data_IF_012636245919
#
_entry.id   IF_012636245919
#
_cell.length_a   1.000
_cell.length_b   1.000
_cell.length_c   1.000
_cell.angle_alpha   90.00
_cell.angle_beta   90.00
_cell.angle_gamma   90.00
#
_symmetry.space_group_name_H-M   'P 1'
#
loop_
_entity.id
_entity.type
_entity.pdbx_description
1 polymer ?
#
# COMPACT_ATOMS: atom_id res chain seq x y z
N UNK A 1 2.05 -24.93 28.32
CA UNK A 1 2.84 -24.13 27.02
C UNK A 1 1.97 -24.94 25.47
N UNK A 2 1.66 -24.51 24.85
CA UNK A 2 1.33 -25.44 23.58
C UNK A 2 2.43 -25.00 22.74
N UNK A 3 1.76 -26.11 21.74
CA UNK A 3 2.60 -26.30 20.52
C UNK A 3 1.56 -26.38 19.16
N UNK A 4 2.00 -25.35 18.33
CA UNK A 4 1.30 -25.09 16.96
C UNK A 4 1.89 -25.40 15.96
N UNK A 5 1.38 -26.06 14.81
CA UNK A 5 2.05 -25.93 13.73
C UNK A 5 1.53 -24.68 12.66
N UNK A 6 2.60 -24.03 11.51
CA UNK A 6 2.23 -23.09 10.93
C UNK A 6 2.55 -24.49 9.46
N UNK A 7 1.80 -23.91 8.47
CA UNK A 7 1.72 -24.64 7.30
C UNK A 7 1.86 -23.20 6.25
N UNK A 8 1.53 -22.30 6.85
CA UNK A 8 1.52 -21.06 5.94
C UNK A 8 2.18 -20.05 6.30
N UNK A 9 2.28 -18.93 6.13
CA UNK A 9 2.94 -17.43 5.92
C UNK A 9 3.89 -17.78 7.31
N UNK A 10 3.31 -17.77 8.57
CA UNK A 10 4.24 -17.55 9.35
C UNK A 10 5.30 -18.87 10.12
N UNK A 11 5.68 -19.81 8.89
CA UNK A 11 6.98 -20.49 8.34
C UNK A 11 8.16 -19.67 7.88
N UNK A 12 7.53 -17.89 7.86
CA UNK A 12 8.88 -17.90 7.35
C UNK A 12 9.20 -16.73 8.87
N UNK A 13 10.35 -17.35 9.42
CA UNK A 13 10.50 -16.95 10.27
C UNK A 13 11.43 -15.38 10.91
N UNK A 14 11.47 -14.66 9.74
CA UNK A 14 11.35 -13.24 10.14
C UNK A 14 9.96 -12.53 10.58
N UNK A 15 9.00 -13.03 9.70
CA UNK A 15 7.56 -12.81 10.26
C UNK A 15 7.04 -13.02 11.64
N UNK A 16 7.37 -14.76 11.78
CA UNK A 16 7.05 -15.20 12.89
C UNK A 16 8.15 -14.12 14.45
N UNK A 17 9.11 -14.02 13.98
CA UNK A 17 10.19 -13.31 15.31
C UNK A 17 9.32 -11.92 15.46
N UNK A 18 8.61 -11.21 14.10
CA UNK A 18 7.42 -10.16 14.54
C UNK A 18 6.14 -10.42 15.29
N UNK A 19 6.02 -11.31 15.03
CA UNK A 19 4.43 -12.16 15.01
C UNK A 19 4.59 -12.21 17.36
N UNK A 20 5.46 -12.89 17.44
CA UNK A 20 6.33 -13.74 18.71
C UNK A 20 6.62 -12.58 19.72
N UNK A 21 7.42 -11.26 19.10
CA UNK A 21 7.73 -10.44 19.58
C UNK A 21 9.09 -10.84 20.19
N UNK A 22 9.93 -11.94 19.78
CA UNK A 22 11.01 -12.21 20.00
C UNK A 22 12.32 -12.79 18.93
N UNK A 23 13.01 -13.14 19.21
CA UNK A 23 14.44 -13.57 18.04
C UNK A 23 14.24 -15.25 17.70
N UNK A 24 14.20 -15.19 16.54
CA UNK A 24 14.37 -16.84 16.21
C UNK A 24 15.36 -17.73 17.46
N UNK A 25 16.20 -17.19 18.12
CA UNK A 25 16.89 -18.20 18.79
C UNK A 25 16.38 -18.36 20.48
N UNK A 26 14.94 -17.79 20.57
CA UNK A 26 14.17 -17.56 21.78
C UNK A 26 13.30 -19.04 21.25
N UNK A 27 12.88 -19.07 19.94
CA UNK A 27 11.73 -19.99 19.57
C UNK A 27 11.91 -21.47 19.67
N UNK A 28 11.52 -22.51 20.15
CA UNK A 28 11.60 -23.71 19.94
C UNK A 28 10.83 -24.23 19.00
N UNK A 29 11.09 -24.12 17.97
CA UNK A 29 10.46 -24.59 16.55
C UNK A 29 11.48 -26.10 15.23
N UNK A 30 10.91 -27.07 14.93
CA UNK A 30 11.74 -27.54 13.91
C UNK A 30 10.54 -27.99 12.63
N UNK A 31 10.96 -28.16 11.47
CA UNK A 31 10.37 -29.12 10.47
C UNK A 31 9.46 -30.21 11.09
N UNK A 32 8.14 -30.10 10.31
CA UNK A 32 7.13 -30.99 10.72
C UNK A 32 6.38 -31.44 9.35
N UNK A 33 5.58 -32.18 9.26
CA UNK A 33 4.59 -32.84 8.32
C UNK A 33 3.21 -33.15 8.86
N UNK A 34 1.72 -32.40 8.52
CA UNK A 34 0.52 -32.58 8.91
C UNK A 34 0.32 -33.64 7.87
N UNK A 35 0.04 -34.92 7.84
CA UNK A 35 -0.48 -35.98 6.97
C UNK A 35 -2.59 -35.80 6.66
N UNK A 36 -2.48 -36.08 5.67
CA UNK A 36 -4.07 -35.84 5.57
C UNK A 36 -4.47 -34.65 4.98
N UNK A 37 -3.38 -33.64 4.19
CA UNK A 37 -3.94 -31.88 4.61
C UNK A 37 -3.09 -31.79 3.53
N UNK A 38 -3.77 -30.70 2.71
CA UNK A 38 -2.98 -29.98 1.84
C UNK A 38 -3.10 -28.76 1.64
N UNK A 39 -2.27 -27.83 1.46
CA UNK A 39 -2.13 -26.83 1.17
C UNK A 39 -2.51 -25.61 0.34
N UNK A 40 -3.10 -24.80 -0.58
CA UNK A 40 -4.11 -23.92 -1.83
C UNK A 40 -3.90 -22.74 -0.89
N UNK A 41 -3.47 -21.74 -2.55
CA UNK A 41 -3.37 -20.75 -2.32
C UNK A 41 -4.64 -20.10 -2.24
N UNK A 42 -4.99 -18.98 -1.59
CA UNK A 42 -6.75 -18.25 -1.99
C UNK A 42 -6.75 -17.26 -2.70
N UNK A 43 -7.26 -17.38 -4.01
CA UNK A 43 -8.03 -16.52 -4.74
C UNK A 43 -7.97 -14.63 -5.06
N UNK A 44 -8.14 -15.01 -3.37
CA UNK A 44 -9.00 -13.16 -2.78
C UNK A 44 -7.45 -12.26 -1.82
N UNK A 45 -6.16 -13.10 -1.99
CA UNK A 45 -5.31 -12.48 -2.10
C UNK A 45 -4.27 -13.88 -1.32
N UNK A 46 -2.62 -13.05 -0.91
CA UNK A 46 -1.60 -13.77 -0.61
C UNK A 46 -1.13 -14.30 0.38
N UNK A 47 -2.12 -15.43 0.45
CA UNK A 47 -2.18 -16.62 2.21
C UNK A 47 -2.81 -17.75 1.44
N UNK A 48 -2.22 -18.74 2.48
CA UNK A 48 -3.00 -20.11 2.66
C UNK A 48 -3.75 -20.45 2.81
N UNK A 49 -4.90 -21.19 2.66
CA UNK A 49 -5.64 -22.39 3.17
C UNK A 49 -5.50 -23.98 3.35
N UNK A 50 -6.04 -24.12 4.26
CA UNK A 50 -5.73 -25.74 4.21
C UNK A 50 -7.04 -26.61 5.06
N UNK A 51 -6.77 -27.84 3.73
CA UNK A 51 -8.01 -28.68 3.67
C UNK A 51 -7.70 -29.94 3.79
N UNK A 52 -8.98 -30.62 4.46
CA UNK A 52 -8.39 -32.34 4.57
C UNK A 52 -8.26 -33.09 3.09
N UNK A 53 -7.56 -33.52 2.79
CA UNK A 53 -7.01 -34.29 1.63
C UNK A 53 -6.09 -35.61 1.69
N UNK A 54 -7.22 -36.76 1.28
CA UNK A 54 -6.87 -38.23 1.84
C UNK A 54 -5.17 -38.18 1.31
N UNK A 55 -4.18 -38.99 2.01
CA UNK A 55 -2.76 -39.18 1.23
C UNK A 55 -2.14 -37.90 0.74
N UNK A 56 -2.36 -36.70 1.21
CA UNK A 56 -1.92 -35.78 1.35
C UNK A 56 -0.67 -35.16 2.56
N UNK A 57 0.66 -34.82 1.71
CA UNK A 57 1.12 -34.27 2.94
C UNK A 57 1.46 -32.73 3.06
N UNK A 58 1.52 -32.38 4.17
CA UNK A 58 1.77 -30.85 4.15
C UNK A 58 2.89 -30.66 4.85
N UNK A 59 3.41 -30.02 3.97
CA UNK A 59 5.24 -29.26 5.37
C UNK A 59 5.14 -28.49 6.03
N UNK A 60 5.67 -27.90 7.34
CA UNK A 60 5.33 -27.07 8.12
C UNK A 60 6.62 -26.91 9.25
N UNK A 61 6.01 -25.57 10.24
CA UNK A 61 7.15 -25.39 11.26
C UNK A 61 6.26 -25.49 12.45
N UNK A 62 6.60 -26.76 13.08
CA UNK A 62 6.36 -27.20 14.39
C UNK A 62 7.19 -26.12 15.42
N UNK A 63 6.18 -24.81 16.16
CA UNK A 63 6.52 -24.13 17.25
C UNK A 63 6.17 -25.24 18.64
N UNK A 64 7.09 -25.11 19.54
CA UNK A 64 6.64 -25.43 21.00
C UNK A 64 7.01 -24.66 22.04
N UNK A 65 6.52 -24.57 23.24
CA UNK A 65 6.87 -24.16 24.14
C UNK A 65 6.30 -22.73 24.49
N UNK A 66 5.05 -22.60 23.46
CA UNK A 66 4.12 -21.13 23.52
C UNK A 66 3.11 -21.02 24.69
N UNK A 67 3.69 -20.03 25.35
CA UNK A 67 2.77 -19.59 26.58
C UNK A 67 1.75 -18.68 26.38
N UNK A 68 0.75 -18.01 27.02
CA UNK A 68 0.04 -17.18 26.69
C UNK A 68 -0.45 -16.18 26.22
N UNK A 69 0.57 -15.19 26.71
CA UNK A 69 1.22 -13.98 26.19
C UNK A 69 1.61 -14.40 24.16
N UNK A 70 2.41 -15.48 23.64
CA UNK A 70 2.66 -15.88 22.82
C UNK A 70 1.39 -16.36 21.39
N UNK A 71 0.44 -17.39 22.44
CA UNK A 71 -0.59 -17.68 21.70
C UNK A 71 -1.58 -16.06 21.19
N UNK A 72 -2.02 -15.03 22.48
CA UNK A 72 -2.52 -13.96 21.93
C UNK A 72 -2.15 -13.27 21.12
N UNK A 73 -0.45 -13.12 20.95
CA UNK A 73 -0.15 -12.52 20.07
C UNK A 73 -0.03 -12.69 18.19
N UNK A 74 -0.08 -14.53 18.81
CA UNK A 74 -1.03 -15.29 17.39
C UNK A 74 -2.15 -14.77 17.02
N UNK A 75 -3.13 -14.93 17.50
CA UNK A 75 -3.97 -14.90 17.72
C UNK A 75 -4.45 -13.39 17.28
N UNK A 76 -3.88 -12.36 17.72
CA UNK A 76 -4.27 -10.83 17.17
C UNK A 76 -4.02 -10.97 15.71
N UNK A 77 -2.85 -11.31 15.53
CA UNK A 77 -2.32 -11.23 14.08
C UNK A 77 -3.19 -11.86 13.05
N UNK A 78 -3.44 -13.23 13.37
CA UNK A 78 -4.36 -14.40 12.88
C UNK A 78 -5.58 -14.02 12.49
N UNK A 79 -6.04 -12.88 13.75
CA UNK A 79 -7.65 -12.63 13.59
C UNK A 79 -8.33 -11.81 12.23
N UNK A 80 -7.72 -11.27 11.50
CA UNK A 80 -8.51 -10.99 10.34
C UNK A 80 -8.69 -11.35 9.19
N UNK A 81 -8.25 -13.04 9.41
CA UNK A 81 -8.78 -14.12 8.59
C UNK A 81 -10.12 -15.43 9.13
N UNK A 82 -10.50 -14.61 10.56
CA UNK A 82 -11.19 -16.02 10.96
C UNK A 82 -10.35 -17.02 10.82
N UNK A 83 -9.83 -17.93 12.06
CA UNK A 83 -9.09 -19.25 12.48
C UNK A 83 -9.64 -19.70 13.54
N UNK A 84 -10.19 -20.81 13.08
CA UNK A 84 -10.08 -21.56 14.33
C UNK A 84 -8.72 -22.68 14.14
N UNK A 85 -8.83 -23.25 16.08
CA UNK A 85 -7.63 -24.08 16.33
C UNK A 85 -8.46 -25.28 16.65
N UNK A 86 -7.44 -26.25 15.97
CA UNK A 86 -7.42 -27.89 15.61
C UNK A 86 -6.72 -28.90 16.32
N UNK A 87 -6.61 -29.43 17.13
CA UNK A 87 -5.75 -30.07 17.43
C UNK A 87 -5.27 -31.62 16.53
N UNK A 88 -4.32 -31.79 16.32
CA UNK A 88 -3.94 -32.70 14.83
C UNK A 88 -2.02 -33.49 15.49
N UNK A 89 -2.48 -34.25 15.33
CA UNK A 89 -0.92 -35.12 15.22
C UNK A 89 -0.09 -34.71 14.19
N UNK A 90 0.88 -34.52 14.12
CA UNK A 90 2.05 -33.68 13.32
C UNK A 90 3.00 -34.89 13.51
N UNK A 91 4.09 -34.83 12.26
CA UNK A 91 4.79 -36.07 12.47
C UNK A 91 6.38 -35.33 11.93
N UNK A 92 6.90 -35.75 13.20
CA UNK A 92 8.84 -35.40 13.24
C UNK A 92 9.56 -36.33 13.40
N UNK A 93 10.83 -35.35 13.43
CA UNK A 93 11.50 -37.28 13.38
C UNK A 93 11.77 -38.33 14.76
N UNK A 94 11.29 -36.87 15.62
CA UNK A 94 11.10 -37.41 17.29
C UNK A 94 9.75 -39.01 17.37
N UNK A 95 8.81 -38.61 16.06
CA UNK A 95 7.37 -38.64 16.16
C UNK A 95 6.90 -37.91 16.21
N UNK A 96 4.95 -38.77 15.82
CA UNK A 96 4.13 -37.64 16.11
C UNK A 96 3.95 -36.72 17.50
N UNK A 97 3.92 -35.68 17.54
CA UNK A 97 3.49 -34.92 18.63
C UNK A 97 1.74 -34.15 18.32
N UNK A 98 0.97 -33.66 19.20
CA UNK A 98 -0.08 -32.86 18.83
C UNK A 98 -0.08 -31.66 19.01
N UNK A 99 -0.36 -30.54 18.00
CA UNK A 99 -0.59 -29.67 17.83
C UNK A 99 -1.78 -28.76 17.31
N UNK A 100 -1.85 -27.43 17.80
CA UNK A 100 -2.70 -26.61 17.38
C UNK A 100 -2.42 -26.57 15.94
N UNK A 101 -3.35 -26.19 14.95
CA UNK A 101 -3.58 -25.68 13.25
C UNK A 101 -4.37 -24.84 13.06
N UNK A 102 -3.95 -23.96 12.65
CA UNK A 102 -4.96 -22.76 12.24
C UNK A 102 -5.84 -23.29 10.85
N UNK A 103 -7.49 -22.95 11.10
CA UNK A 103 -7.80 -23.71 10.37
C UNK A 103 -9.27 -22.48 9.82
N UNK A 104 -9.00 -21.81 8.65
CA UNK A 104 -10.38 -20.80 8.28
C UNK A 104 -11.39 -21.54 7.98
N UNK A 105 -12.15 -20.22 9.13
CA UNK A 105 -13.60 -20.44 9.71
C UNK A 105 -14.03 -20.39 8.32
N UNK A 106 -15.09 -21.55 8.08
CA UNK A 106 -16.18 -21.78 6.77
C UNK A 106 -15.58 -21.70 5.48
N UNK A 107 -16.81 -21.57 4.90
CA UNK A 107 -16.12 -21.59 3.00
C UNK A 107 -16.25 -20.53 2.69
N UNK A 108 -15.27 -19.66 3.54
CA UNK A 108 -15.51 -18.03 3.03
C UNK A 108 -13.93 -17.85 1.90
N UNK A 109 -13.03 -18.78 1.42
CA UNK A 109 -12.28 -18.36 1.20
C UNK A 109 -12.09 -19.45 -0.24
N UNK A 110 -11.60 -19.03 -1.37
CA UNK A 110 -11.62 -19.68 -2.94
C UNK A 110 -10.45 -20.59 -3.22
N UNK A 111 -10.29 -22.16 -2.78
CA UNK A 111 -9.06 -22.70 -2.83
C UNK A 111 -8.51 -22.56 -4.32
N UNK A 112 -7.20 -21.73 -4.75
CA UNK A 112 -6.88 -22.10 -5.76
C UNK A 112 -5.63 -23.09 -6.49
N UNK A 113 -4.74 -22.93 -6.31
CA UNK A 113 -3.49 -23.80 -6.93
C UNK A 113 -2.58 -24.05 -5.70
N UNK A 114 -1.55 -24.61 -5.71
CA UNK A 114 -0.56 -25.19 -4.49
C UNK A 114 -0.05 -24.10 -4.45
N UNK A 115 0.04 -23.72 -3.10
CA UNK A 115 0.50 -22.91 -2.54
C UNK A 115 2.04 -23.48 -2.40
N UNK A 116 2.62 -21.81 -2.30
CA UNK A 116 4.69 -22.38 -2.03
C UNK A 116 4.79 -21.63 -1.28
N UNK A 117 5.61 -21.35 -0.18
CA UNK A 117 6.26 -20.74 0.97
C UNK A 117 7.37 -19.61 0.30
N UNK A 118 7.83 -20.64 -0.70
CA UNK A 118 9.38 -19.85 -1.29
C UNK A 118 8.81 -18.73 -2.29
N UNK A 119 7.78 -18.95 -3.09
CA UNK A 119 7.31 -18.00 -4.24
C UNK A 119 6.34 -17.24 -3.09
N UNK A 120 5.67 -17.50 -2.15
CA UNK A 120 4.89 -16.37 -1.31
C UNK A 120 6.36 -15.48 -0.40
N UNK A 121 7.46 -15.97 -0.11
CA UNK A 121 8.34 -15.39 0.12
C UNK A 121 9.46 -14.29 -0.84
N UNK A 122 9.47 -14.57 -2.06
CA UNK A 122 10.43 -13.55 -2.98
C UNK A 122 9.05 -12.60 -3.14
N UNK A 123 7.65 -13.09 -3.43
CA UNK A 123 6.74 -11.95 -3.64
C UNK A 123 6.67 -11.09 -2.34
N UNK A 124 5.83 -11.85 -1.31
CA UNK A 124 5.17 -10.88 -0.04
C UNK A 124 6.00 -11.50 1.18
N UNK A 125 7.07 -11.59 1.14
CA UNK A 125 7.81 -12.26 2.08
C UNK A 125 7.91 -10.72 3.57
N UNK A 126 8.60 -9.82 2.65
CA UNK A 126 9.42 -8.48 3.05
C UNK A 126 8.05 -7.06 3.50
N UNK A 127 6.91 -7.70 2.67
CA UNK A 127 5.70 -6.97 2.67
C UNK A 127 4.63 -7.17 4.10
N UNK A 128 4.21 -8.62 4.34
CA UNK A 128 4.10 -8.87 4.96
C UNK A 128 4.89 -8.81 6.52
N UNK A 129 6.06 -8.93 5.99
CA UNK A 129 7.29 -8.31 7.45
C UNK A 129 6.40 -7.04 7.96
N UNK A 130 6.82 -5.93 6.53
CA UNK A 130 6.21 -4.14 7.38
C UNK A 130 4.99 -4.37 7.59
N UNK A 131 4.05 -4.70 6.98
CA UNK A 131 2.60 -4.08 7.26
C UNK A 131 2.22 -5.40 9.10
N UNK A 132 3.32 -6.07 9.31
CA UNK A 132 3.10 -7.04 10.72
C UNK A 132 3.70 -6.43 11.58
N UNK A 133 4.72 -5.32 11.59
CA UNK A 133 5.30 -4.58 12.49
C UNK A 133 4.39 -2.89 12.88
N UNK A 134 3.71 -2.78 12.04
CA UNK A 134 2.71 -2.29 12.09
C UNK A 134 0.94 -2.66 12.55
N UNK A 135 1.02 -3.96 12.17
CA UNK A 135 -0.08 -4.41 13.12
C UNK A 135 0.18 -5.12 14.03
N UNK A 136 1.40 -5.51 14.28
CA UNK A 136 2.08 -5.61 15.98
C UNK A 136 2.29 -5.02 17.08
N UNK A 137 3.08 -3.53 15.84
CA UNK A 137 2.55 -2.49 16.85
C UNK A 137 1.51 -1.95 17.73
N UNK A 138 -0.06 -2.39 17.05
CA UNK A 138 -0.94 -2.38 17.68
C UNK A 138 -1.47 -3.52 18.92
N UNK A 139 -0.69 -4.66 18.87
CA UNK A 139 -0.79 -5.35 19.63
C UNK A 139 -1.64 -4.91 21.48
N UNK A 140 -3.06 -4.98 21.97
CA UNK A 140 -2.64 -4.47 23.11
C UNK A 140 -3.43 -3.24 23.02
N UNK A 141 -3.64 -2.32 22.08
CA UNK A 141 -3.86 -0.85 21.64
C UNK A 141 -5.50 -1.00 20.77
N UNK A 142 -5.88 -1.79 20.03
CA UNK A 142 -6.72 -2.00 18.94
C UNK A 142 -7.35 -3.58 19.20
N UNK A 143 -8.78 -3.59 18.66
CA UNK A 143 -9.53 -4.81 18.66
C UNK A 143 -9.07 -5.55 17.57
N UNK A 144 -9.02 -7.02 17.14
CA UNK A 144 -8.88 -7.67 15.41
C UNK A 144 -9.73 -7.08 14.48
N UNK A 145 -11.35 -6.70 14.44
CA UNK A 145 -12.31 -6.15 13.91
C UNK A 145 -11.17 -4.77 13.16
N UNK A 146 -11.06 -3.81 14.38
CA UNK A 146 -10.17 -2.65 14.29
C UNK A 146 -8.95 -2.78 12.90
N UNK A 147 -8.23 -3.71 13.75
CA UNK A 147 -6.90 -4.24 12.86
C UNK A 147 -7.06 -4.58 11.37
N UNK A 148 -8.79 -5.65 10.82
CA UNK A 148 -9.24 -6.21 10.02
C UNK A 148 -9.35 -5.18 8.93
N UNK A 149 -10.14 -4.03 9.62
CA UNK A 149 -10.52 -3.09 8.55
C UNK A 149 -9.55 -2.50 8.26
N UNK A 150 -8.14 -1.99 9.17
CA UNK A 150 -7.36 -1.12 8.55
C UNK A 150 -6.63 -1.98 7.59
N UNK A 151 -6.74 -2.84 7.58
CA UNK A 151 -5.85 -4.21 6.83
C UNK A 151 -5.17 -4.23 5.32
N UNK A 152 -5.86 -3.89 4.44
CA UNK A 152 -5.51 -3.06 3.21
C UNK A 152 -4.78 -1.94 3.36
N UNK A 153 -5.63 -0.77 3.72
CA UNK A 153 -4.28 0.46 4.29
C UNK A 153 -3.18 0.24 4.66
N UNK A 154 -2.66 -0.68 6.02
CA UNK A 154 -1.53 -1.47 6.32
C UNK A 154 -0.72 -1.82 5.26
N UNK A 155 -1.06 -2.78 4.37
CA UNK A 155 -0.51 -3.11 3.41
C UNK A 155 -0.56 -2.15 2.25
N UNK A 156 -0.81 -1.38 2.03
CA UNK A 156 -0.59 -0.57 0.96
C UNK A 156 0.41 0.85 1.71
N UNK A 157 0.23 0.90 2.80
CA UNK A 157 1.30 1.61 3.41
C UNK A 157 3.19 0.93 3.10
N UNK A 158 2.93 -0.65 3.54
CA UNK A 158 3.78 -1.56 3.22
C UNK A 158 4.53 -1.17 1.98
N UNK A 159 3.61 -1.64 0.94
CA UNK A 159 4.22 -1.07 -0.32
C UNK A 159 4.63 -0.04 -1.06
N UNK A 160 4.13 1.26 -0.11
CA UNK A 160 4.55 2.49 0.12
C UNK A 160 6.11 2.55 0.00
N UNK A 161 6.59 1.70 1.26
CA UNK A 161 7.81 1.82 1.69
C UNK A 161 8.39 0.89 0.39
N UNK A 162 7.95 -0.15 0.17
CA UNK A 162 8.80 -1.25 -1.33
C UNK A 162 9.30 -0.02 -2.02
N UNK A 163 8.21 0.43 -3.02
CA UNK A 163 8.08 1.82 -3.97
C UNK A 163 9.18 2.37 -3.93
N UNK A 164 9.20 3.38 -2.32
CA UNK A 164 10.86 4.24 -1.92
C UNK A 164 11.88 3.82 -2.26
N UNK A 165 12.17 2.28 -2.30
CA UNK A 165 13.29 1.81 -1.83
C UNK A 165 14.53 2.32 -2.95
N UNK A 166 13.91 2.71 -4.16
CA UNK A 166 14.81 3.15 -5.27
C UNK A 166 14.99 5.07 -4.98
N UNK A 167 15.64 5.76 -4.66
CA UNK A 167 16.22 6.71 -4.23
C UNK A 167 16.03 7.70 -5.25
N UNK A 168 15.63 8.71 -5.33
CA UNK A 168 15.55 10.19 -6.80
C UNK A 168 17.04 10.24 -6.70
N UNK A 169 17.89 10.77 -7.64
CA UNK A 169 18.88 10.82 -8.38
C UNK A 169 19.26 11.77 -7.06
N UNK A 170 20.76 12.19 -6.45
CA UNK A 170 21.50 13.02 -5.43
C UNK A 170 22.58 13.34 -5.93
N UNK A 171 22.44 14.23 -7.49
CA UNK A 171 23.83 14.84 -7.75
C UNK A 171 24.05 15.90 -7.19
N UNK A 172 23.37 16.64 -6.90
CA UNK A 172 23.27 18.11 -5.99
C UNK A 172 22.86 17.64 -4.77
N UNK A 173 22.11 17.15 -4.28
CA UNK A 173 21.83 16.75 -2.81
C UNK A 173 23.00 16.59 -2.24
N UNK A 174 23.41 16.48 -0.69
CA UNK A 174 24.12 15.61 0.23
C UNK A 174 24.06 14.36 0.00
N UNK A 175 25.03 13.07 -0.14
CA UNK A 175 24.98 11.68 -0.48
C UNK A 175 24.64 10.89 0.77
N UNK A 176 23.33 11.84 1.92
CA UNK A 176 23.53 10.99 2.77
C UNK A 176 21.81 10.25 3.10
N UNK A 177 22.34 8.89 4.06
CA UNK A 177 21.30 8.13 3.81
C UNK A 177 20.28 8.19 5.37
N UNK A 178 19.46 7.35 5.14
CA UNK A 178 19.19 6.83 6.61
C UNK A 178 19.92 6.70 8.08
N UNK A 179 21.02 6.23 7.34
CA UNK A 179 21.89 6.04 8.42
C UNK A 179 22.75 7.37 8.96
N UNK A 180 22.17 8.66 8.38
CA UNK A 180 23.23 9.46 8.99
C UNK A 180 21.75 10.75 9.65
N UNK A 181 20.65 9.48 10.02
CA UNK A 181 19.38 10.22 11.06
C UNK A 181 19.42 9.17 11.84
N UNK A 182 18.85 9.36 13.46
CA UNK A 182 18.74 8.44 14.35
C UNK A 182 17.62 9.14 14.83
N UNK A 183 16.35 8.29 14.69
CA UNK A 183 15.01 8.20 15.70
C UNK A 183 15.60 7.84 16.95
N UNK A 184 15.05 8.66 18.05
CA UNK A 184 15.86 8.42 19.62
C UNK A 184 14.62 8.16 20.38
N UNK A 185 13.45 8.58 19.83
CA UNK A 185 12.05 8.00 20.62
C UNK A 185 11.10 8.51 19.98
N UNK A 186 10.14 7.10 20.29
CA UNK A 186 8.81 7.66 19.93
C UNK A 186 7.73 7.86 21.00
N UNK A 187 6.39 8.19 20.36
CA UNK A 187 5.94 9.55 21.11
C UNK A 187 4.60 9.08 21.32
N UNK A 188 3.04 9.39 21.71
CA UNK A 188 1.77 8.68 21.64
C UNK A 188 1.69 9.58 20.05
N UNK A 189 0.90 8.98 19.11
CA UNK A 189 0.63 9.54 18.14
C UNK A 189 -0.99 9.36 17.69
N UNK A 190 -1.51 9.55 16.62
CA UNK A 190 -2.92 8.84 15.96
C UNK A 190 -2.60 7.41 14.98
N UNK A 191 -3.56 6.15 15.32
CA UNK A 191 -3.32 5.60 14.16
C UNK A 191 -4.52 4.86 13.67
N UNK A 192 -5.34 5.10 12.71
CA UNK A 192 -6.33 4.97 12.16
C UNK A 192 -5.94 4.92 10.49
N UNK A 193 -6.99 5.21 9.95
CA UNK A 193 -6.64 5.44 8.38
C UNK A 193 -5.46 5.47 8.00
N UNK A 194 -4.94 7.23 8.21
CA UNK A 194 -3.85 8.16 8.23
C UNK A 194 -3.04 7.94 9.43
N UNK A 195 -1.74 7.51 9.64
CA UNK A 195 -1.14 8.16 10.80
C UNK A 195 -0.73 9.01 11.14
N UNK A 196 -0.29 9.89 12.30
CA UNK A 196 -0.04 10.49 12.72
C UNK A 196 1.31 10.06 13.83
N UNK A 197 2.65 10.09 13.19
CA UNK A 197 3.47 10.02 14.46
C UNK A 197 4.22 10.99 14.64
N UNK A 198 4.07 10.85 15.77
CA UNK A 198 5.60 11.89 16.95
C UNK A 198 6.70 10.98 17.06
N UNK A 199 7.38 12.07 17.22
CA UNK A 199 9.08 11.56 17.35
C UNK A 199 10.16 12.37 17.66
N UNK A 200 11.05 11.90 18.39
CA UNK A 200 12.34 13.05 18.82
C UNK A 200 13.75 11.85 18.19
N UNK A 201 14.36 13.48 17.06
CA UNK A 201 15.18 12.87 15.86
C UNK A 201 16.73 13.34 15.92
N UNK A 202 17.78 13.08 15.90
CA UNK A 202 18.91 13.69 15.19
C UNK A 202 19.37 13.40 14.43
N UNK A 203 20.33 14.31 13.66
CA UNK A 203 20.58 13.83 11.80
C UNK A 203 22.07 13.97 11.66
N UNK A 204 22.87 14.37 10.73
CA UNK A 204 23.93 14.30 10.80
C UNK A 204 24.03 16.06 9.78
N UNK A 205 24.90 16.69 10.21
CA UNK A 205 24.73 18.11 9.71
C UNK A 205 25.89 18.52 8.41
N UNK A 206 25.28 19.54 7.17
CA UNK A 206 26.61 19.85 6.65
C UNK A 206 28.00 20.10 6.96
N UNK A 207 27.66 20.88 7.98
CA UNK A 207 29.21 21.46 9.03
C UNK A 207 29.73 20.51 9.30
N UNK A 208 29.27 18.75 9.61
CA UNK A 208 29.79 17.73 10.50
C UNK A 208 29.25 17.31 11.95
N UNK A 209 29.36 16.31 12.49
CA UNK A 209 28.85 16.15 13.24
C UNK A 209 26.98 15.71 13.50
N UNK A 210 26.55 16.16 14.35
CA UNK A 210 25.13 15.56 14.99
C UNK A 210 24.60 16.90 15.57
N UNK A 211 23.30 17.03 14.69
CA UNK A 211 22.22 17.96 15.16
C UNK A 211 21.99 17.95 16.85
N UNK A 212 21.08 18.66 17.86
CA UNK A 212 20.87 18.36 18.51
C UNK A 212 19.70 17.40 18.44
N UNK A 213 18.85 17.25 19.30
CA UNK A 213 17.86 16.51 19.38
C UNK A 213 16.63 17.48 18.88
N UNK A 214 15.70 16.89 18.52
CA UNK A 214 14.44 17.73 17.85
C UNK A 214 13.26 17.00 17.55
N UNK A 215 12.35 17.41 17.88
CA UNK A 215 11.03 17.10 18.01
C UNK A 215 10.48 17.13 16.54
N UNK A 216 9.69 16.02 16.24
CA UNK A 216 8.90 16.06 15.01
C UNK A 216 7.90 15.39 14.81
N UNK A 217 6.50 15.50 14.03
CA UNK A 217 5.52 15.00 13.86
C UNK A 217 5.78 15.17 12.62
N UNK A 218 5.31 13.81 11.74
CA UNK A 218 5.01 12.88 10.79
C UNK A 218 3.94 12.42 10.15
N UNK A 219 2.87 13.10 9.16
CA UNK A 219 1.80 12.45 8.69
C UNK A 219 2.06 11.37 7.53
N UNK A 220 1.99 9.99 8.20
CA UNK A 220 2.37 9.08 7.51
C UNK A 220 0.75 8.61 6.79
N UNK A 221 1.19 8.34 5.33
CA UNK A 221 -0.25 8.33 4.29
C UNK A 221 0.62 7.29 3.37
N UNK A 222 -0.11 7.24 2.09
CA UNK A 222 0.23 5.85 0.92
C UNK A 222 0.98 6.88 -0.24
N UNK A 223 1.47 5.81 -1.00
CA UNK A 223 1.10 6.29 -2.43
C UNK A 223 0.25 6.30 -3.64
N UNK A 224 -0.20 7.27 -4.07
CA UNK A 224 -1.14 7.66 -5.19
C UNK A 224 -0.59 7.79 -6.54
N UNK A 225 -1.41 6.87 -7.43
CA UNK A 225 -1.17 7.43 -8.61
C UNK A 225 -1.95 8.33 -9.58
N UNK A 226 -1.36 9.17 -10.06
CA UNK A 226 -2.00 10.47 -10.89
C UNK A 226 -2.19 10.53 -12.16
N UNK A 227 -3.02 10.39 -13.11
CA UNK A 227 -3.13 10.47 -14.17
C UNK A 227 -3.73 11.56 -14.96
N UNK A 228 -3.38 12.55 -15.63
CA UNK A 228 -3.48 13.25 -16.78
C UNK A 228 -3.81 12.52 -18.18
N UNK A 229 -4.95 12.42 -18.40
CA UNK A 229 -5.77 12.25 -19.35
C UNK A 229 -5.40 13.55 -20.76
N UNK A 230 -4.87 13.15 -21.62
CA UNK A 230 -4.68 13.85 -22.81
C UNK A 230 -5.29 13.56 -24.21
N UNK A 231 -5.77 13.93 -25.26
CA UNK A 231 -6.04 14.20 -26.30
C UNK A 231 -5.26 15.27 -27.74
N UNK A 232 -3.97 14.35 -27.84
CA UNK A 232 -3.32 15.27 -28.70
C UNK A 232 -3.64 15.92 -30.23
N UNK A 233 -5.17 15.25 -30.34
CA UNK A 233 -5.64 15.52 -31.71
C UNK A 233 -6.32 16.65 -31.76
N UNK A 234 -7.17 16.54 -30.36
CA UNK A 234 -8.38 17.97 -30.43
C UNK A 234 -7.63 18.03 -29.55
N UNK A 235 -6.67 18.24 -28.83
CA UNK A 235 -5.93 19.63 -27.93
C UNK A 235 -6.55 19.75 -26.62
N UNK A 236 -6.81 18.67 -26.03
CA UNK A 236 -7.98 18.38 -24.60
C UNK A 236 -7.49 17.70 -23.76
N UNK A 237 -7.80 17.64 -22.68
CA UNK A 237 -7.39 17.55 -21.23
C UNK A 237 -8.54 16.83 -20.58
N UNK A 238 -8.57 15.83 -19.85
CA UNK A 238 -9.75 15.74 -18.59
C UNK A 238 -9.34 16.11 -17.07
N UNK A 239 -9.74 16.61 -16.51
CA UNK A 239 -9.72 16.79 -15.12
C UNK A 239 -10.73 16.91 -14.55
N UNK A 240 -10.82 15.98 -13.31
CA UNK A 240 -11.95 16.14 -12.14
C UNK A 240 -11.76 16.71 -11.48
N UNK A 241 -13.04 16.84 -10.55
CA UNK A 241 -13.74 17.67 -9.66
C UNK A 241 -13.95 17.40 -8.47
N UNK A 242 -13.89 17.38 -7.21
CA UNK A 242 -14.21 16.87 -6.08
C UNK A 242 -14.19 17.28 -4.79
N UNK A 243 -14.80 17.06 -3.61
CA UNK A 243 -15.06 17.37 -2.26
C UNK A 243 -13.43 17.22 -1.68
N UNK A 244 -12.51 17.94 -1.28
CA UNK A 244 -11.46 18.07 -0.07
C UNK A 244 -11.20 18.15 0.52
N UNK A 245 -11.05 17.34 2.04
CA UNK A 245 -11.17 17.36 3.00
C UNK A 245 -9.83 18.94 3.73
N UNK A 246 -8.46 18.94 2.90
CA UNK A 246 -7.98 19.62 3.37
C UNK A 246 -8.01 21.16 3.06
N UNK A 247 -9.00 21.94 2.11
CA UNK A 247 -9.04 23.04 1.73
C UNK A 247 -10.81 23.06 2.79
N UNK A 248 -11.40 22.30 3.27
CA UNK A 248 -12.52 22.13 4.30
C UNK A 248 -12.07 22.33 5.36
N UNK A 249 -10.63 21.57 5.49
CA UNK A 249 -10.17 21.86 7.53
C UNK A 249 -9.40 23.32 7.67
N UNK A 250 -8.88 23.54 6.30
CA UNK A 250 -8.01 25.37 6.38
C UNK A 250 -9.01 25.72 6.18
N UNK A 251 -10.90 25.95 6.19
CA UNK A 251 -11.95 26.77 6.36
C UNK A 251 -11.98 27.71 4.79
N UNK A 252 -11.33 26.68 3.35
CA UNK A 252 -11.91 27.27 2.15
C UNK A 252 -13.34 27.64 2.59
N UNK A 253 -13.80 28.47 1.90
CA UNK A 253 -15.48 28.43 1.49
C UNK A 253 -16.38 27.70 -0.07
N UNK A 254 -15.15 27.49 -0.48
CA UNK A 254 -15.14 26.47 -1.89
C UNK A 254 -14.35 25.38 -1.70
N UNK A 255 -14.58 24.05 -1.25
CA UNK A 255 -13.65 23.29 -0.83
C UNK A 255 -13.66 22.08 -2.06
N UNK A 256 -14.10 22.59 -3.07
CA UNK A 256 -13.79 21.26 -4.39
C UNK A 256 -13.03 21.77 -5.22
N UNK A 257 -12.15 20.65 -5.44
CA UNK A 257 -11.09 20.89 -5.57
C UNK A 257 -10.72 20.47 -7.78
N UNK A 258 -10.23 21.02 -8.43
CA UNK A 258 -9.45 20.30 -9.74
C UNK A 258 -8.69 19.22 -9.93
N UNK A 259 -8.73 18.52 -10.20
CA UNK A 259 -7.64 17.30 -9.79
C UNK A 259 -7.30 16.76 -11.48
N UNK A 260 -6.18 16.24 -11.38
CA UNK A 260 -5.95 14.74 -12.46
C UNK A 260 -6.93 13.24 -12.05
N UNK A 261 -7.08 12.76 -12.72
CA UNK A 261 -7.83 11.22 -12.07
C UNK A 261 -6.69 10.63 -11.18
N UNK A 262 -7.18 10.14 -10.28
CA UNK A 262 -6.13 9.72 -9.27
C UNK A 262 -6.48 8.71 -8.53
N UNK A 263 -5.62 7.84 -7.41
CA UNK A 263 -6.06 6.95 -6.45
C UNK A 263 -5.08 6.06 -5.97
N UNK A 264 -5.24 5.41 -4.90
CA UNK A 264 -4.60 5.06 -4.20
C UNK A 264 -3.82 3.72 -4.78
N UNK A 265 -2.37 3.52 -4.45
CA UNK A 265 -1.89 2.70 -4.89
C UNK A 265 -1.98 1.48 -4.16
N UNK A 266 -2.72 0.34 -4.57
CA UNK A 266 -3.36 -1.16 -3.60
C UNK A 266 -1.49 -1.75 -3.64
N UNK A 267 -1.62 -2.24 -2.33
CA UNK A 267 -0.03 -3.47 -2.29
C UNK A 267 -0.18 -4.38 -3.35
N UNK A 268 1.01 -4.29 -3.92
CA UNK A 268 1.29 -5.21 -4.51
C UNK A 268 0.72 -4.81 -6.53
N UNK A 269 0.04 -3.96 -6.38
CA UNK A 269 -0.37 -2.90 -7.92
C UNK A 269 0.96 -2.10 -8.42
N UNK A 270 1.37 -2.16 -9.50
CA UNK A 270 2.64 -0.65 -9.99
C UNK A 270 1.51 0.58 -9.99
N UNK A 271 2.26 1.65 -10.24
CA UNK A 271 1.25 2.74 -9.82
C UNK A 271 1.14 3.25 -11.35
N UNK A 272 1.73 2.64 -12.41
CA UNK A 272 1.31 2.77 -13.82
C UNK A 272 -0.29 1.69 -13.68
N UNK A 273 -0.14 0.31 -13.16
CA UNK A 273 -1.50 -0.29 -13.19
C UNK A 273 -2.55 0.46 -12.83
N UNK A 274 -2.11 1.16 -11.74
CA UNK A 274 -3.51 2.01 -10.34
C UNK A 274 -4.22 3.06 -11.34
N UNK A 275 -3.14 3.72 -12.14
CA UNK A 275 -3.55 4.81 -12.69
C UNK A 275 -4.07 4.56 -13.96
N UNK A 276 -4.22 3.19 -14.75
CA UNK A 276 -4.94 2.86 -15.25
C UNK A 276 -7.00 2.35 -14.95
N UNK A 277 -6.44 1.64 -14.00
CA UNK A 277 -8.31 1.41 -13.24
C UNK A 277 -8.43 2.34 -12.59
N UNK A 278 -7.80 3.27 -12.14
CA UNK A 278 -8.56 4.76 -11.92
C UNK A 278 -9.40 5.29 -12.95
N UNK A 279 -8.79 5.69 -13.54
CA UNK A 279 -9.09 6.52 -15.33
C UNK A 279 -10.38 5.43 -15.72
N UNK A 280 -10.43 4.14 -15.64
CA UNK A 280 -11.67 3.46 -16.00
C UNK A 280 -12.22 3.86 -14.81
N UNK A 281 -12.13 3.69 -13.45
CA UNK A 281 -13.24 3.52 -12.44
C UNK A 281 -13.72 5.18 -12.23
N UNK A 282 -12.68 6.21 -11.98
CA UNK A 282 -13.14 7.54 -12.07
C UNK A 282 -13.74 8.14 -12.62
N UNK A 283 -13.41 7.98 -14.48
CA UNK A 283 -13.51 8.44 -15.75
C UNK A 283 -13.99 8.02 -16.79
N UNK A 284 -14.22 6.97 -16.69
CA UNK A 284 -14.94 5.84 -18.02
C UNK A 284 -13.53 5.85 -18.79
N UNK A 285 -12.69 6.00 -18.88
CA UNK A 285 -10.93 6.52 -20.08
C UNK A 285 -10.39 4.80 -20.34
N UNK A 286 -10.51 4.26 -21.26
CA UNK A 286 -9.82 3.17 -21.61
C UNK A 286 -8.16 4.20 -22.42
N UNK A 287 -7.37 4.15 -21.33
CA UNK A 287 -6.22 4.93 -22.08
C UNK A 287 -4.68 3.83 -22.48
N UNK A 288 -4.90 4.82 -23.93
CA UNK A 288 -3.40 4.35 -24.45
C UNK A 288 -1.87 4.04 -23.92
N UNK A 289 -1.18 4.99 -24.76
CA UNK A 289 0.71 4.88 -24.11
C UNK A 289 0.22 6.31 -22.92
N UNK A 290 1.03 5.23 -21.88
CA UNK A 290 1.17 6.09 -20.92
C UNK A 290 2.49 6.77 -21.01
N UNK A 291 2.66 8.30 -20.47
CA UNK A 291 4.17 8.15 -20.23
C UNK A 291 4.56 8.60 -18.65
N UNK A 292 5.46 8.79 -18.23
CA UNK A 292 5.79 8.95 -16.66
C UNK A 292 6.02 10.51 -16.96
N UNK A 293 5.52 11.03 -15.88
CA UNK A 293 6.01 12.50 -15.25
C UNK A 293 6.88 12.23 -14.20
N UNK A 294 7.39 13.07 -13.82
CA UNK A 294 7.88 13.49 -12.53
C UNK A 294 6.97 12.87 -11.25
N UNK A 295 7.60 11.80 -10.16
CA UNK A 295 7.47 11.78 -9.30
C UNK A 295 7.56 12.59 -8.25
N UNK A 296 6.64 12.79 -7.38
CA UNK A 296 6.61 13.76 -6.33
C UNK A 296 6.29 13.50 -4.56
N UNK A 297 6.79 13.87 -3.39
CA UNK A 297 6.29 14.37 -2.37
C UNK A 297 5.28 15.55 -2.31
N UNK A 298 4.43 15.16 -2.02
CA UNK A 298 2.79 16.13 -1.86
C UNK A 298 3.93 17.47 -0.54
N UNK A 299 3.88 17.10 0.06
CA UNK A 299 4.67 18.30 1.63
C UNK A 299 5.99 17.28 2.11
N UNK A 300 7.14 17.31 1.56
CA UNK A 300 8.01 16.35 2.35
C UNK A 300 8.69 17.17 3.77
N UNK A 301 7.96 18.38 4.23
CA UNK A 301 8.49 18.56 5.53
C UNK A 301 8.03 17.39 6.19
N UNK A 302 6.53 17.31 6.20
CA UNK A 302 5.73 16.52 7.56
C UNK A 302 5.10 15.60 6.67
N UNK A 303 4.71 15.46 5.11
CA UNK A 303 3.68 14.00 4.70
C UNK A 303 5.01 13.05 3.77
N UNK A 304 4.33 11.97 4.24
CA UNK A 304 4.86 10.69 3.77
C UNK A 304 4.20 10.40 1.93
N UNK A 305 3.08 11.22 2.14
CA UNK A 305 2.26 11.20 0.88
C UNK A 305 3.24 11.15 -0.71
N UNK A 306 3.05 10.39 -1.55
CA UNK A 306 3.94 10.50 -2.62
C UNK A 306 3.36 9.92 -3.93
N UNK A 307 3.33 10.90 -4.80
CA UNK A 307 2.60 10.85 -6.25
C UNK A 307 3.21 10.29 -7.34
N UNK A 308 2.86 9.11 -7.84
CA UNK A 308 3.13 8.51 -9.28
C UNK A 308 2.28 9.07 -10.48
N UNK A 309 3.09 10.19 -11.01
CA UNK A 309 2.24 10.92 -12.19
C UNK A 309 2.52 10.52 -13.66
N UNK A 310 1.31 10.15 -14.38
CA UNK A 310 1.27 9.80 -15.17
C UNK A 310 0.50 10.98 -16.70
N UNK A 311 0.81 11.04 -17.76
CA UNK A 311 -0.07 11.67 -19.02
C UNK A 311 -0.56 10.69 -19.36
N UNK A 312 -1.67 10.18 -20.19
CA UNK A 312 -2.22 9.01 -20.66
C UNK A 312 -2.98 9.46 -21.75
N UNK A 313 -2.59 9.11 -22.83
CA UNK A 313 -3.35 9.52 -23.78
C UNK A 313 -4.19 8.74 -24.31
N UNK A 314 -4.94 9.38 -24.94
CA UNK A 314 -6.59 9.34 -24.98
C UNK A 314 -7.70 10.11 -26.02
N UNK A 315 -8.26 9.23 -26.72
CA UNK A 315 -9.57 10.24 -27.18
C UNK A 315 -10.15 11.09 -26.38
N UNK A 316 -10.64 12.29 -26.48
CA UNK A 316 -11.34 13.49 -25.97
C UNK A 316 -12.26 13.63 -26.94
N UNK A 317 -13.48 13.92 -26.15
CA UNK A 317 -14.69 14.89 -26.60
C UNK A 317 -15.50 15.54 -25.49
N UNK A 318 -16.47 16.31 -25.87
CA UNK A 318 -17.49 17.22 -24.69
C UNK A 318 -18.14 16.14 -24.37
N UNK A 319 -18.15 15.16 -24.76
CA UNK A 319 -19.84 13.88 -24.12
C UNK A 319 -18.93 13.18 -23.45
N UNK A 320 -17.30 12.95 -23.00
CA UNK A 320 -17.19 12.18 -21.83
C UNK A 320 -17.03 13.48 -20.59
N UNK A 321 -17.30 14.18 -20.59
CA UNK A 321 -17.83 15.18 -19.31
C UNK A 321 -18.84 14.47 -19.31
N UNK A 322 -19.25 14.59 -17.41
CA UNK A 322 -20.02 13.84 -16.88
C UNK A 322 -19.73 13.93 -15.39
N UNK A 323 -20.92 12.96 -14.84
CA UNK A 323 -20.79 12.44 -13.32
C UNK A 323 -20.38 11.10 -13.59
N UNK A 324 -19.07 10.65 -12.50
CA UNK A 324 -17.96 9.45 -12.15
C UNK A 324 -18.27 9.16 -10.96
N UNK A 325 -17.45 8.20 -10.32
CA UNK A 325 -17.11 7.80 -8.97
C UNK A 325 -17.87 6.53 -8.60
N UNK A 326 -17.34 5.16 -7.71
CA UNK A 326 -17.62 4.60 -7.09
C UNK A 326 -18.87 4.88 -6.05
N UNK A 327 -20.24 4.17 -6.20
CA UNK A 327 -21.19 4.48 -5.50
C UNK A 327 -20.77 3.80 -3.99
N UNK A 328 -19.91 2.59 -4.19
CA UNK A 328 -19.70 2.32 -3.15
C UNK A 328 -18.96 2.50 -2.32
N UNK A 329 -17.72 3.70 -2.67
CA UNK A 329 -16.56 4.64 -2.22
C UNK A 329 -17.46 5.48 -1.82
N UNK A 330 -18.33 5.95 -1.72
CA UNK A 330 -19.16 7.59 -1.72
C UNK A 330 -18.51 8.74 -2.27
N UNK A 331 -17.83 8.79 -3.68
CA UNK A 331 -17.30 9.73 -4.50
C UNK A 331 -18.44 10.18 -5.44
N UNK A 332 -18.23 11.58 -5.06
CA UNK A 332 -19.27 12.33 -5.87
C UNK A 332 -18.20 13.20 -6.90
N UNK A 333 -18.01 12.45 -8.01
CA UNK A 333 -17.34 13.51 -8.85
C UNK A 333 -17.93 13.84 -10.21
N UNK A 334 -17.24 14.95 -10.64
CA UNK A 334 -17.32 15.47 -11.70
C UNK A 334 -16.42 15.92 -12.65
N UNK A 335 -16.32 15.07 -14.05
CA UNK A 335 -15.43 15.21 -14.80
C UNK A 335 -15.57 16.27 -15.71
N UNK A 336 -14.55 17.22 -16.17
CA UNK A 336 -14.69 17.76 -17.40
C UNK A 336 -13.63 18.03 -18.45
N UNK A 337 -14.11 18.17 -19.47
CA UNK A 337 -13.22 18.10 -20.46
C UNK A 337 -12.89 19.39 -21.31
N UNK A 338 -11.56 20.00 -21.01
CA UNK A 338 -11.22 21.39 -21.29
C UNK A 338 -10.43 21.36 -22.76
N UNK A 339 -10.20 22.34 -23.14
CA UNK A 339 -9.39 22.83 -24.37
C UNK A 339 -7.80 23.00 -23.54
N UNK A 340 -6.44 22.66 -23.78
CA UNK A 340 -5.29 22.69 -23.01
C UNK A 340 -5.42 24.10 -22.72
N UNK A 341 -5.55 25.39 -23.67
CA UNK A 341 -5.47 26.94 -22.93
C UNK A 341 -6.47 27.19 -22.17
N UNK A 342 -7.53 26.56 -22.37
CA UNK A 342 -8.58 26.57 -21.37
C UNK A 342 -8.10 26.45 -19.79
N UNK A 343 -7.55 25.18 -19.87
CA UNK A 343 -6.62 24.83 -18.48
C UNK A 343 -6.01 25.38 -18.00
N UNK A 344 -4.92 26.26 -18.90
CA UNK A 344 -3.67 26.65 -18.09
C UNK A 344 -4.44 28.36 -18.02
N UNK A 345 -5.37 28.89 -18.52
CA UNK A 345 -6.10 29.76 -17.77
C UNK A 345 -6.87 29.83 -16.57
N UNK A 346 -7.25 28.52 -15.92
CA UNK A 346 -7.96 28.22 -14.65
C UNK A 346 -6.69 28.27 -13.66
N UNK A 347 -5.18 27.62 -14.25
CA UNK A 347 -4.14 27.94 -13.39
C UNK A 347 -3.56 29.17 -13.56
N UNK A 348 -3.64 29.75 -14.29
CA UNK A 348 -3.57 31.18 -14.70
C UNK A 348 -4.38 32.16 -13.53
N UNK A 349 -5.35 31.66 -13.34
CA UNK A 349 -6.58 32.46 -12.62
C UNK A 349 -6.12 32.08 -11.12
N UNK A 350 -5.40 31.03 -10.45
CA UNK A 350 -5.71 29.96 -9.39
C UNK A 350 -6.86 29.28 -8.93
N UNK A 351 -7.80 29.02 -9.82
CA UNK A 351 -8.54 28.14 -9.69
C UNK A 351 -8.44 26.66 -9.74
N UNK A 352 -7.30 26.70 -10.76
CA UNK A 352 -6.31 25.26 -10.31
C UNK A 352 -5.27 25.46 -9.07
N UNK A 353 -5.71 25.47 -8.18
CA UNK A 353 -5.01 24.97 -6.54
C UNK A 353 -4.50 23.80 -6.21
N UNK A 354 -4.84 22.62 -6.81
CA UNK A 354 -3.99 21.48 -6.40
C UNK A 354 -2.64 21.46 -7.07
N UNK A 355 -1.00 21.40 -6.10
CA UNK A 355 -0.24 21.24 -6.86
C UNK A 355 0.25 20.71 -7.40
N UNK A 356 -0.41 19.07 -7.37
CA UNK A 356 0.49 18.17 -8.20
C UNK A 356 -0.65 18.51 -10.50
N UNK A 357 -1.84 18.72 -9.88
CA UNK A 357 -2.34 19.33 -11.20
C UNK A 357 -1.89 20.44 -11.86
N UNK A 358 -1.15 21.38 -11.10
CA UNK A 358 -0.09 22.93 -11.74
C UNK A 358 0.77 21.95 -12.34
N UNK A 359 1.36 21.35 -11.87
CA UNK A 359 2.55 20.29 -11.61
C UNK A 359 2.57 19.92 -13.43
N UNK A 360 1.27 18.98 -13.27
CA UNK A 360 1.46 18.22 -14.71
C UNK A 360 0.71 19.16 -15.77
N UNK A 361 -0.41 19.79 -15.88
CA UNK A 361 0.01 20.87 -16.81
C UNK A 361 0.74 21.37 -17.33
N UNK A 362 1.96 22.33 -15.94
CA UNK A 362 2.90 23.01 -16.67
C UNK A 362 3.73 21.85 -17.03
N UNK A 363 3.89 20.48 -16.96
CA UNK A 363 4.67 19.66 -17.58
C UNK A 363 3.89 19.22 -19.12
N UNK A 364 2.90 18.98 -19.13
CA UNK A 364 2.02 18.99 -20.59
C UNK A 364 2.18 20.07 -21.30
N UNK A 365 2.60 21.30 -20.96
CA UNK A 365 2.91 22.87 -21.33
C UNK A 365 4.05 22.28 -22.20
N UNK A 366 5.17 21.62 -21.31
CA UNK A 366 6.80 21.78 -22.03
C UNK A 366 6.59 20.75 -23.22
N UNK A 367 5.91 19.25 -23.21
CA UNK A 367 6.13 18.14 -23.81
C UNK A 367 5.21 18.37 -25.05
N UNK A 368 3.99 19.38 -24.86
CA UNK A 368 2.69 19.43 -25.89
C UNK A 368 3.26 19.57 -27.38
N UNK A 369 4.14 20.46 -27.79
CA UNK A 369 5.12 20.54 -29.09
C UNK A 369 5.28 19.81 -29.49
N UNK A 370 6.15 18.32 -28.90
CA UNK A 370 6.60 17.16 -29.24
C UNK A 370 5.36 16.43 -29.39
N UNK A 371 4.27 16.29 -28.59
CA UNK A 371 3.41 15.40 -28.54
C UNK A 371 2.78 15.52 -29.76
N UNK A 372 2.19 17.01 -30.25
CA UNK A 372 1.50 17.41 -31.76
C UNK A 372 2.23 17.09 -33.01
N UNK A 373 3.80 17.72 -33.00
CA UNK A 373 4.15 17.63 -33.95
C UNK A 373 3.74 16.43 -35.28
N UNK A 374 3.71 15.37 -34.69
CA UNK A 374 2.85 14.05 -35.46
C UNK A 374 1.86 14.08 -35.88
N UNK A 375 0.51 15.39 -35.55
CA UNK A 375 -0.68 15.28 -35.76
C UNK A 375 -0.77 15.95 -37.32
N UNK A 376 -1.75 15.75 -38.11
CA UNK A 376 -1.99 16.94 -38.82
C UNK A 376 -3.22 17.62 -38.24
N UNK A 377 -3.29 18.95 -37.97
CA UNK A 377 -4.63 19.37 -37.82
C UNK A 377 -5.92 18.66 -38.46
N UNK A 378 -6.94 18.07 -37.67
CA UNK A 378 -7.90 17.86 -37.98
C UNK A 378 -8.80 19.71 -38.22
N UNK A 379 -9.14 19.60 -39.48
CA UNK A 379 -9.32 21.16 -40.12
C UNK A 379 -10.72 21.11 -40.10
#
# INVERSE_FOLDING_TARGET
MTSLFFYGSLRHVPLLEIVLGRAAGGIDMQPATLPDHAVRAVAEGPFPTIGAEQGAETQGLLVRGLDPQDIARLDFYEAGFEFDTRGLPVETDEGAIMAQVYFPAGDHWTPGDFWSLQDWVDQWGQLSCDAAREVMGRYGKASPQEISALFPFIRSRAWARRLAVQPAPQTLRAQMTDQDVEITAERPGFDGFFRMRAFSLRHRTFAGGWSETMNREAFVAFDAALVLPYDPATDRVMLIEQMRYGPLMRGDPAPWVLEPVAGLVDAGETPEACARREAVEEAGLTLGEMRPMPAVYASPGYSSEFFHCFLGLCDLSPKDAGLGGLDTEHEDIRSHVLRFPAAMALLDSGEVNAGPLAMMLLWLARERPNLRSGMRPVG
#
